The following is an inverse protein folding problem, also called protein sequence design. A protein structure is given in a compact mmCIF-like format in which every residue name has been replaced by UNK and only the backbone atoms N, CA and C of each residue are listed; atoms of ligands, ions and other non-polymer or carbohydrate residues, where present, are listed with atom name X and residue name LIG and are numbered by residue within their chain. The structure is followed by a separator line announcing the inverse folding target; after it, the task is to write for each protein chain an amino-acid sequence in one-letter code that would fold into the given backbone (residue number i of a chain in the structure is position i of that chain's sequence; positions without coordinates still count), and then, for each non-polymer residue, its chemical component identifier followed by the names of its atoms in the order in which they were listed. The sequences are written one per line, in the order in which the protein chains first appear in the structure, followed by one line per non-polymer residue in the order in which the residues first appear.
data_IF_828747860403
#
_entry.id   IF_828747860403
#
_cell.length_a   1.000
_cell.length_b   1.000
_cell.length_c   1.000
_cell.angle_alpha   90.00
_cell.angle_beta   90.00
_cell.angle_gamma   90.00
#
_symmetry.space_group_name_H-M   'P 1'
#
loop_
_entity.id
_entity.type
_entity.pdbx_description
1 polymer ?
#
# COMPACT_ATOMS: atom_id res chain seq x y z
N UNK A 1 4.63 5.26 -21.13
CA UNK A 1 4.97 4.61 -19.73
C UNK A 1 3.30 5.02 -18.70
N UNK A 2 3.20 3.77 -18.06
CA UNK A 2 1.39 4.36 -17.18
C UNK A 2 1.91 5.25 -15.66
N UNK A 3 1.22 6.10 -16.31
CA UNK A 3 1.08 7.01 -14.58
C UNK A 3 -0.32 6.73 -14.29
N UNK A 4 -0.43 6.79 -13.01
CA UNK A 4 -1.35 7.19 -12.07
C UNK A 4 -2.26 8.63 -12.14
N UNK A 5 -3.75 8.84 -12.94
CA UNK A 5 -3.98 9.82 -12.63
C UNK A 5 -4.75 10.05 -11.13
N UNK A 6 -4.00 11.24 -10.88
CA UNK A 6 -4.37 11.70 -9.33
C UNK A 6 -6.19 11.83 -9.14
N UNK A 7 -6.72 12.25 -9.97
CA UNK A 7 -8.12 12.45 -10.68
C UNK A 7 -8.99 11.19 -9.93
N UNK A 8 -8.49 10.58 -10.44
CA UNK A 8 -9.40 8.85 -11.12
C UNK A 8 -9.31 8.13 -8.71
N UNK A 9 -10.03 9.05 -7.98
CA UNK A 9 -9.90 8.55 -6.85
C UNK A 9 -11.10 7.56 -6.33
N UNK A 10 -11.69 7.48 -7.69
CA UNK A 10 -12.93 5.89 -7.39
C UNK A 10 -12.15 5.13 -7.26
N UNK A 11 -11.32 4.70 -8.07
CA UNK A 11 -9.96 3.84 -8.00
C UNK A 11 -9.51 3.69 -6.63
N UNK A 12 -9.26 4.40 -5.99
CA UNK A 12 -8.80 4.47 -4.66
C UNK A 12 -9.89 3.87 -3.96
N UNK A 13 -11.08 4.55 -3.91
CA UNK A 13 -12.41 3.94 -3.12
C UNK A 13 -12.91 2.52 -3.57
N UNK A 14 -12.74 2.18 -4.93
CA UNK A 14 -12.51 1.18 -4.95
C UNK A 14 -11.94 -0.07 -4.44
N UNK A 15 -10.72 0.25 -3.79
CA UNK A 15 -9.55 -0.75 -3.56
C UNK A 15 -10.17 -0.57 -1.78
N UNK A 16 -10.58 1.13 -1.38
CA UNK A 16 -10.81 0.86 0.52
C UNK A 16 -11.95 0.14 0.37
N UNK A 17 -12.84 0.01 -0.53
CA UNK A 17 -14.26 -0.95 -0.35
C UNK A 17 -14.05 -2.25 -0.10
N UNK A 18 -13.10 -3.06 -0.80
CA UNK A 18 -12.39 -4.39 -1.02
C UNK A 18 -11.28 -4.47 -1.34
N UNK A 19 -9.87 -4.12 -0.50
CA UNK A 19 -8.47 -4.34 -0.65
C UNK A 19 -8.17 -5.47 -0.89
N UNK A 20 -8.99 -6.35 -0.34
CA UNK A 20 -8.70 -7.91 -0.83
C UNK A 20 -9.39 -8.89 -1.91
N UNK A 21 -9.00 -9.51 -2.97
CA UNK A 21 -9.88 -10.15 -4.07
C UNK A 21 -9.76 -9.39 -4.94
N UNK A 22 -10.91 -9.66 -6.06
CA UNK A 22 -10.39 -8.96 -7.50
C UNK A 22 -11.05 -7.19 -7.18
N UNK A 23 -9.98 -7.06 -8.26
CA UNK A 23 -10.52 -5.20 -8.78
C UNK A 23 -10.44 -5.06 -10.34
N UNK A 24 -11.04 -4.04 -10.67
CA UNK A 24 -11.46 -3.61 -11.74
C UNK A 24 -9.74 -3.68 -12.33
N UNK A 25 -10.14 -4.27 -13.81
CA UNK A 25 -8.73 -3.57 -14.68
C UNK A 25 -7.88 -2.80 -14.47
N UNK A 26 -8.73 -1.38 -14.46
CA UNK A 26 -7.97 0.10 -14.01
C UNK A 26 -7.24 -0.13 -13.06
N UNK A 27 -7.65 -0.59 -11.34
CA UNK A 27 -7.31 -1.11 -10.28
C UNK A 27 -6.31 -1.51 -10.36
N UNK A 28 -6.35 -2.79 -11.17
CA UNK A 28 -5.10 -4.02 -11.20
C UNK A 28 -4.02 -3.14 -11.82
N UNK A 29 -4.06 -2.12 -12.79
CA UNK A 29 -2.98 -1.79 -13.54
C UNK A 29 -1.97 -0.80 -11.84
N UNK A 30 -2.97 -0.14 -11.37
CA UNK A 30 -1.88 0.56 -10.38
C UNK A 30 -1.65 -0.30 -9.79
N UNK A 31 -2.41 -1.61 -8.61
CA UNK A 31 -1.81 -2.04 -8.10
C UNK A 31 -0.50 -2.95 -8.75
N UNK A 32 -0.38 -3.18 -10.22
CA UNK A 32 0.92 -4.03 -10.36
C UNK A 32 1.83 -2.74 -10.60
N UNK A 33 1.17 -1.41 -10.59
CA UNK A 33 2.26 -0.48 -11.19
C UNK A 33 3.24 -0.25 -9.35
N UNK A 34 2.82 -0.73 -8.27
CA UNK A 34 2.73 -0.35 -7.01
C UNK A 34 3.81 -1.68 -6.38
N UNK A 35 3.62 -2.88 -7.34
CA UNK A 35 4.13 -4.05 -7.19
C UNK A 35 5.16 -3.79 -7.58
N UNK A 36 5.28 -3.38 -9.01
CA UNK A 36 6.75 -3.25 -9.59
C UNK A 36 8.20 -1.85 -9.00
N UNK A 37 7.51 -1.65 -8.11
CA UNK A 37 8.92 -0.47 -7.54
C UNK A 37 10.08 -1.54 -6.96
N UNK A 38 10.81 -0.90 -6.65
CA UNK A 38 11.87 -1.68 -5.91
C UNK A 38 12.16 -2.41 -4.67
N UNK A 39 12.53 -2.91 -4.11
CA UNK A 39 12.14 -3.80 -3.12
C UNK A 39 13.00 -2.91 -1.67
N UNK A 40 13.88 -2.21 -2.21
CA UNK A 40 14.92 -1.76 -1.37
C UNK A 40 13.80 -0.57 -0.91
N UNK A 41 13.35 0.05 0.20
CA UNK A 41 12.97 1.10 -0.06
C UNK A 41 11.15 1.20 0.11
N UNK A 42 10.60 -0.25 -0.04
CA UNK A 42 9.03 0.12 -0.42
C UNK A 42 8.76 -0.79 0.88
N UNK A 43 7.02 -0.35 1.16
CA UNK A 43 6.34 -0.52 1.80
C UNK A 43 6.32 -2.05 1.86
N UNK A 44 5.89 -2.68 3.11
CA UNK A 44 5.99 -3.90 3.76
C UNK A 44 4.84 -3.91 4.83
N UNK A 45 4.17 -4.92 5.13
CA UNK A 45 3.52 -5.23 6.47
C UNK A 45 3.92 -6.59 6.78
N UNK A 46 4.07 -5.81 8.23
CA UNK A 46 4.48 -7.19 9.28
C UNK A 46 3.28 -7.43 9.93
N UNK A 47 2.84 -8.86 10.35
CA UNK A 47 2.53 -9.79 11.15
C UNK A 47 3.07 -9.90 12.19
N UNK A 48 2.93 -9.08 12.97
CA UNK A 48 3.35 -9.22 14.50
C UNK A 48 3.12 -10.06 15.49
N UNK A 49 1.35 -10.14 15.62
CA UNK A 49 0.52 -11.03 15.77
C UNK A 49 -0.54 -11.73 15.27
N UNK A 50 -0.45 -13.12 15.15
CA UNK A 50 -1.01 -13.82 13.51
C UNK A 50 -2.45 -13.81 13.98
N UNK A 51 -2.96 -12.98 12.76
CA UNK A 51 -4.47 -12.75 12.36
C UNK A 51 -5.06 -11.67 13.63
N UNK A 52 -4.26 -10.70 14.20
CA UNK A 52 -4.31 -9.72 15.20
C UNK A 52 -3.54 -8.70 15.15
N UNK A 53 -2.28 -8.40 14.52
CA UNK A 53 -2.02 -6.91 14.17
C UNK A 53 -1.01 -7.45 13.42
N UNK A 54 -1.27 -6.12 12.45
CA UNK A 54 -0.20 -6.17 11.38
C UNK A 54 0.82 -4.06 11.70
N UNK A 55 1.58 -4.12 11.39
CA UNK A 55 2.67 -3.47 11.29
C UNK A 55 3.34 -2.68 9.60
N UNK A 56 3.18 -1.47 9.74
CA UNK A 56 3.48 -0.63 8.93
C UNK A 56 5.28 -0.89 8.81
N UNK A 57 5.69 -0.98 7.98
CA UNK A 57 7.16 -1.14 7.76
C UNK A 57 7.55 -1.18 6.20
N UNK A 58 9.40 -0.74 6.08
CA UNK A 58 9.60 -0.29 5.01
C UNK A 58 11.03 -1.42 4.91
N UNK A 59 11.44 -1.60 3.83
CA UNK A 59 12.40 -2.61 3.68
C UNK A 59 13.61 -1.68 3.63
N UNK A 60 14.29 -2.28 4.10
CA UNK A 60 16.30 -1.72 4.42
C UNK A 60 16.51 -1.39 2.93
N UNK A 61 17.86 -0.60 3.27
CA UNK A 61 19.08 -0.28 1.54
C UNK A 61 19.00 -1.87 0.75
N UNK A 62 19.47 -2.86 2.31
CA UNK A 62 19.64 -4.43 1.45
C UNK A 62 18.86 -5.33 1.70
N UNK A 63 18.98 -6.31 1.23
CA UNK A 63 17.94 -7.32 1.52
C UNK A 63 18.82 -7.80 3.27
N UNK A 64 19.85 -7.45 3.85
CA UNK A 64 20.57 -8.22 4.91
C UNK A 64 19.63 -7.38 5.61
N UNK A 65 19.24 -6.20 5.95
CA UNK A 65 18.84 -5.47 6.93
C UNK A 65 17.42 -5.63 6.82
N UNK A 66 16.89 -5.79 8.01
CA UNK A 66 16.12 -6.20 7.95
C UNK A 66 14.50 -5.37 8.44
N UNK A 67 12.89 -5.30 8.28
CA UNK A 67 12.67 -4.20 7.81
C UNK A 67 11.91 -3.14 8.89
N UNK A 68 12.29 -1.91 8.60
CA UNK A 68 12.30 -1.23 9.69
C UNK A 68 10.72 -0.87 10.21
N UNK A 69 10.11 -0.93 11.31
CA UNK A 69 9.00 -1.25 11.80
C UNK A 69 8.56 0.80 12.22
N UNK A 70 7.72 1.01 11.09
CA UNK A 70 7.22 2.17 11.22
C UNK A 70 5.77 2.18 11.72
N UNK A 71 5.16 3.15 12.81
CA UNK A 71 4.15 2.34 13.70
C UNK A 71 3.19 2.94 12.43
N UNK A 72 1.78 3.40 12.33
CA UNK A 72 0.90 2.57 13.26
C UNK A 72 1.22 1.34 13.64
N UNK A 73 0.15 0.27 14.12
CA UNK A 73 -0.28 -0.99 14.03
C UNK A 73 -1.45 -1.19 13.55
N UNK A 74 -1.78 -1.67 12.97
CA UNK A 74 -3.46 -2.13 12.67
C UNK A 74 -4.02 -3.45 13.18
N UNK A 75 -5.48 -3.68 13.43
CA UNK A 75 -5.91 -4.97 13.79
C UNK A 75 -6.90 -5.58 12.96
N UNK A 76 -6.45 -5.11 11.76
CA UNK A 76 -6.93 -5.77 10.31
C UNK A 76 -6.87 -5.35 8.95
N UNK A 77 -6.13 -6.60 8.11
CA UNK A 77 -5.10 -6.90 7.17
C UNK A 77 -5.78 -5.90 5.72
N UNK A 78 -7.38 -5.40 6.27
CA UNK A 78 -7.85 -4.88 5.24
C UNK A 78 -7.70 -2.82 5.52
N UNK A 79 -7.50 -2.73 6.90
CA UNK A 79 -7.00 -1.62 7.40
C UNK A 79 -5.76 -1.25 7.25
N UNK A 80 -4.47 -1.96 7.41
CA UNK A 80 -3.18 -2.21 6.89
C UNK A 80 -3.02 -2.07 5.56
N UNK A 81 -3.68 -2.75 4.97
CA UNK A 81 -3.63 -2.69 3.12
C UNK A 81 -4.04 -1.35 2.58
N UNK A 82 -5.27 -0.69 3.26
CA UNK A 82 -5.40 0.53 2.73
C UNK A 82 -4.67 1.56 3.44
N UNK A 83 -4.19 1.32 4.53
CA UNK A 83 -2.93 2.47 4.66
C UNK A 83 -1.38 2.53 3.86
N UNK A 84 -1.44 1.52 3.50
CA UNK A 84 0.10 1.14 2.07
C UNK A 84 -0.46 1.98 1.25
N UNK A 85 -1.70 1.52 0.64
CA UNK A 85 -1.94 1.86 -0.73
C UNK A 85 -1.92 3.78 -0.43
N UNK A 86 -2.73 4.31 0.18
CA UNK A 86 -2.47 5.71 0.24
C UNK A 86 -1.09 6.10 0.85
N UNK A 87 -0.33 5.52 0.99
CA UNK A 87 1.19 5.74 1.05
C UNK A 87 1.85 5.46 -0.31
N UNK A 88 1.26 5.11 -1.12
CA UNK A 88 1.96 4.66 -2.80
C UNK A 88 1.61 5.40 -3.27
N UNK A 89 0.37 5.64 -3.59
CA UNK A 89 -0.46 6.72 -4.43
C UNK A 89 0.17 8.42 -4.25
N UNK A 90 0.52 8.79 -2.79
CA UNK A 90 1.23 9.32 -2.46
C UNK A 90 2.45 10.04 -3.08
N UNK A 91 3.46 8.70 -3.17
CA UNK A 91 4.41 8.91 -4.08
C UNK A 91 4.33 8.83 -5.33
N UNK A 92 3.75 7.94 -5.79
CA UNK A 92 3.37 8.28 -7.57
C UNK A 92 2.80 9.19 -8.30
N UNK A 93 1.66 9.85 -7.30
CA UNK A 93 0.97 11.35 -8.22
C UNK A 93 1.40 12.46 -7.28
N UNK A 94 2.63 12.46 -6.23
CA UNK A 94 2.51 13.85 -5.71
C UNK A 94 1.79 14.01 -5.12
N UNK A 95 0.31 13.70 -4.82
CA UNK A 95 -1.05 14.46 -3.91
C UNK A 95 -1.14 13.12 -2.83
N UNK A 96 -1.88 13.59 -1.69
CA UNK A 96 -2.26 12.76 -0.90
C UNK A 96 -4.05 12.66 -1.36
N UNK A 97 -4.31 11.00 -0.60
CA UNK A 97 -5.75 10.73 -1.13
C UNK A 97 -6.61 11.48 0.56
N UNK A 98 -7.22 12.32 0.04
CA UNK A 98 -7.97 13.14 1.11
C UNK A 98 -9.25 12.21 1.28
N UNK A 99 -9.30 10.56 1.72
CA UNK A 99 -10.26 9.52 1.76
C UNK A 99 -9.54 8.90 3.24
N UNK A 100 -10.78 8.97 4.05
CA UNK A 100 -10.61 8.32 5.40
C UNK A 100 -10.27 6.75 5.28
#
# INVERSE_FOLDING_TARGET
MYRIDPSRTDLALEFKRQPIGRHSAELQRILNLFRSAPVPGNYCLVCTRPHREWRLARFGATTREPPALLGPAFDSLAAAEWAVFKLRWREHTGQELDLD
#
